data_IF_944201687048
#
_entry.id   IF_944201687048
#
_cell.length_a   1.000
_cell.length_b   1.000
_cell.length_c   1.000
_cell.angle_alpha   90.00
_cell.angle_beta   90.00
_cell.angle_gamma   90.00
#
_symmetry.space_group_name_H-M   'P 1'
#
loop_
_entity.id
_entity.type
_entity.pdbx_description
1 polymer ?
#
# COMPACT_ATOMS: atom_id res chain seq x y z
N UNK A 1 -1.26 -19.55 -14.47
CA UNK A 1 -0.76 -19.30 -13.51
C UNK A 1 -1.65 -18.92 -12.60
N UNK A 2 -2.77 -19.19 -11.92
CA UNK A 2 -3.84 -18.30 -11.25
C UNK A 2 -4.36 -18.68 -10.04
N UNK A 3 -4.43 -20.26 -9.81
CA UNK A 3 -4.73 -20.72 -8.90
C UNK A 3 -3.80 -20.57 -7.25
N UNK A 4 -2.44 -20.13 -7.28
CA UNK A 4 -2.12 -19.51 -6.37
C UNK A 4 -2.55 -18.39 -5.56
N UNK A 5 -3.31 -17.68 -5.97
CA UNK A 5 -3.89 -16.40 -5.90
C UNK A 5 -4.90 -16.35 -5.34
N UNK A 6 -6.22 -17.05 -5.51
CA UNK A 6 -6.92 -17.61 -4.80
C UNK A 6 -6.73 -18.40 -3.46
N UNK A 7 -5.56 -19.16 -3.56
CA UNK A 7 -5.58 -19.75 -1.87
C UNK A 7 -5.08 -18.34 -0.87
N UNK A 8 -4.24 -17.72 -1.36
CA UNK A 8 -3.44 -16.41 -0.66
C UNK A 8 -4.86 -15.62 -0.60
N UNK A 9 -5.44 -14.94 -1.13
CA UNK A 9 -7.10 -14.34 -1.24
C UNK A 9 -7.73 -15.04 0.08
N UNK A 10 -8.15 -15.89 -0.46
CA UNK A 10 -8.74 -16.98 1.01
C UNK A 10 -8.30 -16.70 2.35
N UNK A 11 -7.14 -17.22 2.75
CA UNK A 11 -6.18 -16.81 3.65
C UNK A 11 -6.48 -15.79 4.15
N UNK A 12 -5.93 -14.48 3.52
CA UNK A 12 -5.92 -12.98 4.51
C UNK A 12 -7.87 -12.80 4.52
N UNK A 13 -8.65 -13.20 3.80
CA UNK A 13 -9.93 -12.98 4.11
C UNK A 13 -10.95 -13.82 4.94
N UNK A 14 -9.73 -14.80 5.33
CA UNK A 14 -10.46 -15.62 6.80
C UNK A 14 -11.52 -16.78 6.40
N UNK A 15 -11.27 -17.36 5.00
CA UNK A 15 -12.25 -17.87 4.38
C UNK A 15 -12.19 -19.25 3.70
N UNK A 16 -11.93 -20.18 3.73
CA UNK A 16 -11.88 -21.79 3.27
C UNK A 16 -12.00 -21.13 1.41
N UNK A 17 -10.70 -22.40 0.60
CA UNK A 17 -10.63 -21.93 -0.40
C UNK A 17 -11.74 -22.14 -1.37
N UNK A 18 -12.38 -23.58 -0.75
CA UNK A 18 -13.26 -23.71 -1.61
C UNK A 18 -14.40 -22.98 -1.33
N UNK A 19 -14.53 -22.56 -0.68
CA UNK A 19 -15.97 -21.39 -0.49
C UNK A 19 -16.09 -20.56 -1.23
N UNK A 20 -14.55 -19.69 -1.18
CA UNK A 20 -14.30 -18.82 -2.04
C UNK A 20 -13.74 -19.00 -3.89
N UNK A 21 -13.66 -20.23 -3.67
CA UNK A 21 -14.13 -21.21 -5.40
C UNK A 21 -15.60 -21.06 -5.81
N UNK A 22 -16.33 -21.43 -4.67
CA UNK A 22 -17.87 -21.70 -4.97
C UNK A 22 -18.50 -20.30 -5.63
N UNK A 23 -17.88 -19.54 -4.74
CA UNK A 23 -18.25 -18.10 -4.88
C UNK A 23 -18.25 -17.26 -6.17
N UNK A 24 -16.73 -17.40 -6.02
CA UNK A 24 -16.45 -17.12 -7.99
C UNK A 24 -17.04 -17.72 -8.88
N UNK A 25 -17.32 -18.96 -8.92
CA UNK A 25 -17.87 -20.05 -10.05
C UNK A 25 -19.46 -19.45 -10.06
N UNK A 26 -20.29 -19.24 -8.57
CA UNK A 26 -21.58 -18.51 -8.58
C UNK A 26 -21.83 -17.22 -9.16
N UNK A 27 -21.27 -16.39 -8.50
CA UNK A 27 -21.15 -14.89 -8.95
C UNK A 27 -20.18 -13.89 -9.63
N UNK A 28 -19.58 -15.16 -9.84
CA UNK A 28 -18.37 -14.49 -10.96
C UNK A 28 -18.33 -13.69 -12.36
N UNK A 29 -19.44 -13.97 -12.96
CA UNK A 29 -19.84 -13.47 -14.48
C UNK A 29 -20.79 -12.16 -13.80
N UNK A 30 -21.97 -12.44 -12.84
CA UNK A 30 -22.38 -11.52 -12.66
C UNK A 30 -21.84 -10.09 -11.92
N UNK A 31 -20.69 -10.66 -11.32
CA UNK A 31 -19.90 -9.22 -10.73
C UNK A 31 -19.09 -8.41 -11.93
N UNK A 32 -18.36 -9.45 -12.84
CA UNK A 32 -17.81 -9.16 -14.17
C UNK A 32 -18.30 -8.10 -15.42
N UNK A 33 -20.02 -8.98 -15.22
CA UNK A 33 -21.03 -8.11 -15.87
C UNK A 33 -21.20 -6.72 -15.55
N UNK A 34 -21.05 -6.75 -13.41
CA UNK A 34 -21.10 -5.17 -13.46
C UNK A 34 -20.25 -4.07 -13.66
N UNK A 35 -18.94 -4.52 -13.32
CA UNK A 35 -17.44 -4.63 -13.44
C UNK A 35 -17.40 -4.00 -14.77
N UNK A 36 -17.98 -4.56 -16.09
CA UNK A 36 -17.91 -3.71 -16.94
C UNK A 36 -19.18 -2.44 -17.45
N UNK A 37 -19.71 -2.45 -16.55
CA UNK A 37 -20.96 -1.02 -16.47
C UNK A 37 -19.82 0.19 -16.03
N UNK A 38 -20.13 0.94 -17.26
CA UNK A 38 -18.61 2.25 -17.00
C UNK A 38 -19.64 2.93 -15.99
N UNK A 39 -20.82 3.16 -14.96
CA UNK A 39 -21.30 3.24 -14.12
C UNK A 39 -20.83 2.47 -12.56
N UNK A 40 -20.28 1.51 -12.64
CA UNK A 40 -20.13 0.94 -11.64
C UNK A 40 -18.37 0.94 -10.80
N UNK A 41 -17.99 1.86 -11.86
CA UNK A 41 -16.18 2.36 -11.77
C UNK A 41 -15.99 3.19 -10.51
N UNK A 42 -16.82 2.97 -9.24
CA UNK A 42 -16.90 3.93 -8.05
C UNK A 42 -16.09 3.09 -6.74
N UNK A 43 -15.32 2.04 -6.99
CA UNK A 43 -14.35 1.55 -5.63
C UNK A 43 -13.03 1.41 -6.50
N UNK A 44 -12.70 3.02 -6.89
CA UNK A 44 -11.66 2.91 -7.04
C UNK A 44 -10.73 2.89 -5.82
N UNK A 45 -10.31 1.94 -5.33
CA UNK A 45 -8.85 1.52 -4.25
C UNK A 45 -7.72 2.58 -4.43
N UNK A 46 -7.44 3.20 -5.15
CA UNK A 46 -6.48 4.34 -4.94
C UNK A 46 -7.01 5.40 -4.17
N UNK A 47 -5.69 5.69 -3.63
CA UNK A 47 -5.53 6.28 -2.31
C UNK A 47 -5.95 7.74 -2.76
N UNK A 48 -7.30 8.63 -2.12
CA UNK A 48 -7.62 10.10 -2.94
C UNK A 48 -6.79 10.86 -3.08
N UNK A 49 -6.42 11.38 -4.56
CA UNK A 49 -5.55 12.47 -4.16
C UNK A 49 -4.85 13.33 -2.91
N UNK A 50 -5.99 13.55 -1.71
CA UNK A 50 -6.01 14.15 -0.82
C UNK A 50 -5.25 13.42 0.12
N UNK A 51 -5.39 12.08 0.30
CA UNK A 51 -4.07 11.06 0.82
C UNK A 51 -3.38 10.76 0.44
N UNK A 52 -2.59 11.08 -0.63
CA UNK A 52 -1.35 10.90 -1.44
C UNK A 52 -0.64 12.52 -0.97
N UNK A 53 -1.19 13.54 -0.68
CA UNK A 53 -0.68 14.77 -0.41
C UNK A 53 -0.62 14.61 1.13
N UNK A 54 -1.17 14.11 2.03
CA UNK A 54 -0.96 14.02 3.21
C UNK A 54 0.22 12.91 3.41
N UNK A 55 -0.13 11.91 2.65
CA UNK A 55 1.30 11.07 2.64
C UNK A 55 2.39 11.58 2.37
N UNK A 56 2.55 12.85 1.29
CA UNK A 56 3.78 12.97 0.80
C UNK A 56 4.30 14.32 2.04
N UNK A 57 3.18 15.34 2.18
CA UNK A 57 3.76 15.74 3.71
C UNK A 57 4.51 15.27 4.67
N UNK A 58 3.80 14.35 5.07
CA UNK A 58 4.68 13.35 6.01
C UNK A 58 5.96 13.18 6.01
N UNK A 59 6.04 12.62 4.50
CA UNK A 59 7.21 12.00 4.03
C UNK A 59 8.46 13.14 4.27
N UNK A 60 7.85 13.65 3.65
CA UNK A 60 8.79 15.17 3.79
C UNK A 60 9.15 15.91 5.12
N UNK A 61 8.57 15.94 5.52
CA UNK A 61 8.49 16.67 6.94
C UNK A 61 9.69 15.10 7.93
N UNK A 62 9.31 13.93 8.19
CA UNK A 62 10.59 12.97 8.19
C UNK A 62 11.60 13.06 7.73
N UNK A 63 11.83 13.14 6.42
CA UNK A 63 13.19 12.83 5.46
C UNK A 63 14.15 14.37 6.30
N UNK A 64 12.94 15.67 6.16
CA UNK A 64 14.07 16.98 6.79
C UNK A 64 14.63 16.65 8.10
N UNK A 65 13.92 16.33 8.91
CA UNK A 65 14.28 15.77 10.25
C UNK A 65 15.35 14.88 10.04
N UNK A 66 15.48 14.02 9.44
CA UNK A 66 16.51 12.60 9.42
C UNK A 66 18.05 13.37 8.51
N UNK A 67 17.46 14.52 7.74
CA UNK A 67 18.95 14.68 7.08
C UNK A 67 19.62 15.81 8.35
N UNK A 68 18.62 17.11 9.14
CA UNK A 68 18.95 17.31 10.20
C UNK A 68 19.96 16.59 11.06
N UNK A 69 19.24 15.26 11.83
CA UNK A 69 20.11 14.41 12.86
C UNK A 69 21.35 13.90 12.06
N UNK A 70 21.35 13.57 10.57
CA UNK A 70 22.74 13.36 10.18
C UNK A 70 23.52 14.22 9.77
N UNK A 71 23.12 15.77 9.58
CA UNK A 71 23.96 16.62 9.57
C UNK A 71 24.53 17.38 10.99
N UNK A 72 24.10 17.11 12.10
CA UNK A 72 24.54 17.16 13.62
C UNK A 72 25.09 15.93 13.67
N UNK A 73 25.01 15.00 13.66
CA UNK A 73 25.92 13.84 13.57
C UNK A 73 27.49 14.22 12.64
N UNK A 74 27.06 14.74 11.65
CA UNK A 74 28.23 14.90 10.63
C UNK A 74 29.03 15.53 11.13
N UNK A 75 28.13 16.54 12.06
CA UNK A 75 29.15 18.17 12.67
C UNK A 75 29.97 17.57 13.78
N UNK A 76 29.25 16.67 15.21
CA UNK A 76 30.06 16.03 16.04
C UNK A 76 31.33 15.60 15.91
N UNK A 77 31.25 14.23 14.58
CA UNK A 77 32.26 13.53 14.16
C UNK A 77 33.43 14.58 13.43
N UNK A 78 32.85 15.75 12.69
CA UNK A 78 34.44 16.74 12.25
C UNK A 78 34.80 16.78 13.76
N UNK A 79 34.17 17.62 14.87
CA UNK A 79 34.46 18.35 16.29
C UNK A 79 35.58 17.28 16.73
N UNK A 80 35.00 15.62 16.77
CA UNK A 80 35.62 15.21 17.59
C UNK A 80 37.35 14.98 17.07
N UNK A 81 36.99 14.56 15.35
CA UNK A 81 38.37 14.67 14.88
C UNK A 81 39.31 15.78 14.93
N UNK A 82 38.92 16.71 15.19
CA UNK A 82 39.48 18.12 15.29
C UNK A 82 40.34 18.55 16.52
N UNK A 83 40.33 17.32 17.75
CA UNK A 83 40.74 17.57 18.87
C UNK A 83 41.96 17.00 19.16
N UNK A 84 42.98 18.55 19.38
CA UNK A 84 44.29 17.85 19.25
C UNK A 84 44.68 17.24 20.44
#
# INVERSE_FOLDING_TARGET
>A
MEQGHYSSVARSAGIHRDTLMKWIKEYGDEVRDQMDDPTSAILSTDPTKEELKVKYEQAMKLLGEKELEVAMLRNLLKKTQFRP
#
